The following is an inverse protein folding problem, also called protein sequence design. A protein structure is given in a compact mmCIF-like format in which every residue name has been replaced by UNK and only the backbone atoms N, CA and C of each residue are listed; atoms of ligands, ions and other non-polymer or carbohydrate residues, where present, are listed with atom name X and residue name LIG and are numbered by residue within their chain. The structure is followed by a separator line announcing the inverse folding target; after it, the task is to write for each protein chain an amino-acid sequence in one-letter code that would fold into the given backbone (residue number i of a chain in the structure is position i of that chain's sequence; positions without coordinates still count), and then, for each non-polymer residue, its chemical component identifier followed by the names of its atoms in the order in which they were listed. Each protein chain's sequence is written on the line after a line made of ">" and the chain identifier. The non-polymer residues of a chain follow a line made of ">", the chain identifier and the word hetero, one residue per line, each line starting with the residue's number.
data_IF_138888030827
#
_entry.id   IF_138888030827
#
_cell.length_a   1.000
_cell.length_b   1.000
_cell.length_c   1.000
_cell.angle_alpha   90.00
_cell.angle_beta   90.00
_cell.angle_gamma   90.00
#
_symmetry.space_group_name_H-M   'P 1'
#
loop_
_entity.id
_entity.type
_entity.pdbx_description
1 polymer ?
#
# COMPACT_ATOMS: atom_id res chain seq x y z
N UNK A 1 -13.87 -8.43 -6.12
CA UNK A 1 -12.93 -7.44 -5.64
C UNK A 1 -14.16 -6.51 -5.46
N UNK A 2 -14.24 -4.91 -4.99
CA UNK A 2 -15.10 -3.90 -5.00
C UNK A 2 -14.52 -3.17 -5.27
N UNK A 3 -14.73 -2.30 -6.40
CA UNK A 3 -14.05 -1.37 -6.98
C UNK A 3 -13.99 -0.14 -6.10
N UNK A 4 -13.44 0.62 -5.14
CA UNK A 4 -13.93 1.75 -4.25
C UNK A 4 -13.73 3.40 -5.39
N UNK A 5 -14.07 4.34 -5.43
CA UNK A 5 -14.57 5.39 -5.66
C UNK A 5 -13.22 6.32 -5.10
N UNK A 6 -13.08 7.04 -5.19
CA UNK A 6 -11.61 7.99 -4.22
C UNK A 6 -12.32 8.71 -3.07
N UNK A 7 -13.52 8.89 -3.14
CA UNK A 7 -14.14 9.36 -1.65
C UNK A 7 -13.52 8.27 -0.74
N UNK A 8 -14.76 7.09 -1.78
CA UNK A 8 -14.39 5.64 -0.24
C UNK A 8 -12.89 4.95 -0.11
N UNK A 9 -12.38 5.62 -0.92
CA UNK A 9 -10.72 5.15 -0.63
C UNK A 9 -10.23 5.57 0.63
N UNK A 10 -10.35 7.20 0.27
CA UNK A 10 -10.38 8.69 1.65
C UNK A 10 -11.02 8.12 3.05
N UNK A 11 -12.55 7.49 2.90
CA UNK A 11 -13.01 6.78 3.98
C UNK A 11 -12.42 5.69 4.49
N UNK A 12 -11.88 4.42 3.89
CA UNK A 12 -11.31 3.66 4.12
C UNK A 12 -10.12 3.73 4.83
N UNK A 13 -9.03 4.74 4.16
CA UNK A 13 -7.67 5.59 4.97
C UNK A 13 -8.20 6.35 6.13
N UNK A 14 -9.26 6.44 6.46
CA UNK A 14 -9.50 6.91 7.96
C UNK A 14 -9.83 5.97 9.06
N UNK A 15 -10.43 4.93 8.34
CA UNK A 15 -11.01 3.80 9.43
C UNK A 15 -9.57 2.89 9.99
N UNK A 16 -7.95 3.25 9.26
CA UNK A 16 -6.95 2.57 9.22
C UNK A 16 -6.90 2.83 11.21
N UNK A 17 -6.13 1.35 12.01
CA UNK A 17 -4.97 1.64 13.33
C UNK A 17 -4.03 2.56 12.51
N UNK A 18 -3.54 2.95 14.09
CA UNK A 18 -2.10 3.58 13.73
C UNK A 18 -0.97 2.46 14.59
N UNK A 19 -0.82 1.62 14.07
CA UNK A 19 -0.28 0.20 14.32
C UNK A 19 0.53 0.07 13.27
N UNK A 20 1.74 -0.69 13.63
CA UNK A 20 2.55 -0.87 12.74
C UNK A 20 1.30 -2.10 11.73
N UNK A 21 1.85 -2.57 10.66
CA UNK A 21 1.63 -3.35 9.56
C UNK A 21 2.15 -3.55 8.33
N UNK A 22 1.25 -3.88 7.20
CA UNK A 22 1.92 -3.87 5.94
C UNK A 22 0.19 -3.67 5.36
N UNK A 23 0.18 -3.05 3.88
CA UNK A 23 -0.52 -2.64 3.13
C UNK A 23 -0.68 -2.97 1.94
N UNK A 24 -1.46 -3.91 1.17
CA UNK A 24 -1.57 -4.25 0.02
C UNK A 24 -2.21 -3.41 -1.01
N UNK A 25 -2.23 -2.85 -1.37
CA UNK A 25 -2.63 -1.99 -3.09
C UNK A 25 -2.89 -2.76 -3.93
N UNK A 26 -4.30 -2.83 -4.77
CA UNK A 26 -5.13 -3.63 -5.33
C UNK A 26 -5.50 -2.62 -6.86
N UNK A 27 -5.14 -3.26 -7.66
CA UNK A 27 -5.91 -2.87 -9.01
C UNK A 27 -7.82 -3.47 -9.35
N UNK A 28 -8.06 -2.64 -10.14
CA UNK A 28 -9.53 -2.87 -10.89
C UNK A 28 -9.79 -4.17 -10.89
N UNK A 29 -8.67 -5.01 -11.36
CA UNK A 29 -8.68 -6.44 -11.00
C UNK A 29 -8.99 -7.39 -10.34
N UNK A 30 -8.38 -6.52 -9.14
CA UNK A 30 -7.86 -7.31 -7.82
C UNK A 30 -6.55 -7.72 -7.26
N UNK A 31 -5.65 -7.42 -8.65
CA UNK A 31 -4.18 -7.90 -8.65
C UNK A 31 -4.01 -6.91 -7.68
N UNK A 32 -2.57 -7.79 -6.84
CA UNK A 32 -1.86 -6.88 -5.87
C UNK A 32 -0.73 -6.25 -6.31
N UNK A 33 -0.45 -5.04 -6.46
CA UNK A 33 0.15 -4.50 -7.69
C UNK A 33 1.23 -3.24 -6.39
N UNK A 34 1.44 -3.14 -5.55
CA UNK A 34 2.23 -2.71 -4.59
C UNK A 34 1.81 -3.53 -2.98
N UNK A 35 2.97 -3.72 -2.27
CA UNK A 35 2.60 -3.77 -0.57
C UNK A 35 4.07 -2.85 -0.39
N UNK A 36 3.61 -2.79 0.55
CA UNK A 36 4.40 -1.67 1.77
C UNK A 36 4.41 -2.02 3.23
N UNK A 37 5.10 -1.48 3.98
CA UNK A 37 5.51 -1.24 5.70
C UNK A 37 4.99 -0.03 6.03
N UNK A 38 4.30 0.08 7.26
CA UNK A 38 4.51 1.12 8.04
C UNK A 38 4.68 1.03 9.23
N UNK A 39 4.88 1.97 10.20
CA UNK A 39 5.18 2.57 11.27
C UNK A 39 4.03 2.47 12.02
N UNK A 40 2.49 3.63 11.54
CA UNK A 40 1.73 3.72 11.53
C UNK A 40 0.64 3.43 10.13
N UNK A 41 0.38 2.70 10.28
CA UNK A 41 -0.79 2.11 8.68
C UNK A 41 -1.47 3.58 8.61
N UNK A 42 -2.28 3.93 9.21
CA UNK A 42 -3.47 5.34 8.93
C UNK A 42 -2.14 6.47 8.37
N UNK A 43 -0.87 6.84 8.82
CA UNK A 43 -0.22 7.72 8.45
C UNK A 43 0.57 7.39 7.01
N UNK A 44 1.31 6.20 7.01
CA UNK A 44 1.54 6.12 5.82
C UNK A 44 0.59 5.90 4.52
N UNK A 45 -0.28 4.72 4.89
CA UNK A 45 -1.14 4.68 3.74
C UNK A 45 -2.35 5.93 3.41
N UNK A 46 -2.58 7.42 4.15
CA UNK A 46 -2.98 8.07 3.66
C UNK A 46 -1.91 8.77 3.03
N UNK A 47 -0.90 8.87 2.85
CA UNK A 47 -0.13 9.52 2.08
C UNK A 47 0.11 9.60 0.28
N UNK A 48 -0.38 8.28 0.56
CA UNK A 48 -0.99 7.56 -1.15
C UNK A 48 -1.70 8.80 -1.40
N UNK A 49 -3.17 8.97 -1.00
CA UNK A 49 -4.19 9.47 -1.43
C UNK A 49 -4.29 11.27 -1.15
N UNK A 50 -2.96 11.96 -0.15
CA UNK A 50 -2.83 12.87 -0.62
C UNK A 50 -2.29 13.60 -1.76
N UNK A 51 -2.00 15.13 -2.21
CA UNK A 51 -1.89 15.75 -2.90
C UNK A 51 -0.62 14.98 -3.64
N UNK A 52 -0.66 14.69 -4.26
CA UNK A 52 0.14 13.94 -5.67
C UNK A 52 1.40 14.76 -5.94
N UNK A 53 1.81 16.13 -5.88
CA UNK A 53 2.75 17.01 -6.14
C UNK A 53 4.23 16.49 -5.30
N UNK A 54 3.85 15.49 -4.12
CA UNK A 54 4.73 15.07 -3.10
C UNK A 54 5.68 14.10 -3.78
N UNK A 55 4.50 12.83 -5.05
CA UNK A 55 5.00 12.20 -4.91
C UNK A 55 5.90 12.11 -6.39
N UNK A 56 6.95 10.83 -6.12
CA UNK A 56 7.45 11.09 -8.04
C UNK A 56 6.58 10.36 -9.00
N UNK A 57 6.90 10.24 -10.43
CA UNK A 57 6.31 10.05 -11.81
C UNK A 57 5.74 8.77 -11.34
N UNK A 58 6.80 7.76 -10.87
CA UNK A 58 5.94 6.23 -10.92
C UNK A 58 5.34 5.79 -9.53
N UNK A 59 5.31 6.69 -8.20
CA UNK A 59 4.36 6.58 -7.46
C UNK A 59 2.98 7.28 -7.79
N UNK A 60 3.24 8.46 -8.85
CA UNK A 60 1.69 8.92 -8.60
C UNK A 60 1.16 7.83 -10.25
N UNK A 61 1.62 6.94 -10.66
CA UNK A 61 1.43 6.04 -11.40
C UNK A 61 0.53 4.97 -10.96
N UNK A 62 1.17 4.52 -9.98
CA UNK A 62 0.71 3.08 -9.03
C UNK A 62 -0.79 3.75 -8.30
N UNK A 63 -0.39 5.13 -7.93
CA UNK A 63 -1.80 5.38 -7.00
C UNK A 63 -3.14 5.86 -8.30
N UNK A 64 -2.77 6.12 -9.17
CA UNK A 64 -3.72 6.06 -10.12
C UNK A 64 -4.41 4.41 -10.24
N UNK A 65 -3.56 3.21 -10.56
CA UNK A 65 -4.36 2.72 -10.80
C UNK A 65 -5.02 1.90 -9.29
N UNK A 66 -4.84 2.09 -8.34
CA UNK A 66 -5.80 1.90 -6.75
C UNK A 66 -6.68 1.88 -7.32
N UNK A 67 -7.24 1.10 -6.99
CA UNK A 67 -8.93 0.49 -6.87
C UNK A 67 -9.67 0.14 -5.39
N UNK A 68 -8.57 -0.41 -4.63
CA UNK A 68 -9.13 -1.14 -3.31
C UNK A 68 -7.98 -1.32 -2.37
N UNK A 69 -7.49 -1.46 -1.31
CA UNK A 69 -6.46 -1.70 -0.93
C UNK A 69 -6.96 -2.86 0.87
N UNK A 70 -6.08 -3.88 0.69
CA UNK A 70 -6.22 -4.43 2.13
C UNK A 70 -4.62 -4.37 3.28
N UNK A 71 -4.70 -4.03 4.16
CA UNK A 71 -3.78 -4.17 5.69
C UNK A 71 -3.87 -5.60 6.23
N UNK A 72 -2.40 -5.72 6.85
CA UNK A 72 -2.05 -6.56 7.86
C UNK A 72 -1.85 -5.60 9.26
N UNK A 73 -2.45 -5.67 10.55
CA UNK A 73 -1.66 -5.11 11.53
C UNK A 73 -0.93 -6.37 12.11
N UNK A 74 0.60 -5.91 11.87
CA UNK A 74 1.52 -6.46 12.78
C UNK A 74 1.87 -5.91 14.27
N UNK A 75 2.16 -6.84 14.90
CA UNK A 75 2.70 -6.54 16.40
C UNK A 75 4.08 -5.87 16.78
N UNK A 76 4.90 -5.49 15.76
CA UNK A 76 5.67 -4.93 15.65
C UNK A 76 6.70 -4.32 14.54
N UNK A 77 7.39 -3.35 14.44
CA UNK A 77 7.58 -2.64 12.75
C UNK A 77 8.47 -3.98 12.46
N UNK A 78 9.51 -4.92 13.32
CA UNK A 78 10.07 -5.77 12.83
C UNK A 78 9.05 -6.97 12.26
N UNK A 79 8.18 -7.23 12.71
CA UNK A 79 7.13 -8.25 11.97
C UNK A 79 6.78 -7.97 11.13
N UNK A 80 5.89 -6.38 10.90
CA UNK A 80 6.20 -5.67 9.76
C UNK A 80 6.29 -5.56 8.88
N UNK A 81 7.67 -5.99 8.73
CA UNK A 81 9.07 -6.06 7.90
C UNK A 81 8.97 -7.44 7.13
N UNK A 82 8.98 -8.39 8.07
CA UNK A 82 9.06 -9.91 7.98
C UNK A 82 7.57 -10.27 6.68
N UNK A 83 6.30 -9.75 6.96
CA UNK A 83 5.64 -9.80 6.85
C UNK A 83 5.66 -9.17 5.17
N UNK A 84 5.86 -7.48 5.09
CA UNK A 84 6.47 -6.79 3.87
C UNK A 84 7.09 -7.92 2.89
N UNK A 85 8.28 -8.65 3.10
CA UNK A 85 9.02 -9.19 2.91
C UNK A 85 8.80 -10.82 1.90
N UNK A 86 7.95 -10.89 2.82
CA UNK A 86 7.32 -12.44 2.66
C UNK A 86 5.68 -12.33 1.46
N UNK A 87 5.65 -11.30 1.45
CA UNK A 87 4.56 -10.65 0.34
C UNK A 87 4.86 -10.66 -0.76
N UNK A 88 5.99 -9.58 -0.78
CA UNK A 88 6.68 -9.58 -1.81
C UNK A 88 7.11 -10.48 -2.61
N UNK A 89 7.55 -11.20 -1.82
CA UNK A 89 8.50 -12.48 -2.41
C UNK A 89 7.08 -13.50 -3.40
N UNK A 90 6.15 -13.65 -2.65
CA UNK A 90 5.27 -14.26 -3.10
C UNK A 90 4.12 -13.78 -4.08
N UNK A 91 4.37 -12.18 -3.96
CA UNK A 91 3.14 -12.25 -5.72
C UNK A 91 3.62 -11.26 -6.08
N UNK A 92 5.16 -10.71 -5.86
CA UNK A 92 5.89 -10.40 -7.33
C UNK A 92 5.05 -8.73 -7.69
N UNK A 93 4.63 -7.87 -6.63
CA UNK A 93 4.11 -7.11 -6.92
C UNK A 93 4.32 -5.89 -8.29
N UNK A 94 3.98 -5.66 -9.28
CA UNK A 94 4.24 -4.67 -10.14
C UNK A 94 5.50 -3.73 -9.71
N UNK A 95 4.85 -2.64 -9.15
CA UNK A 95 5.52 -1.16 -8.72
C UNK A 95 6.51 -2.10 -7.58
N UNK A 96 6.39 -3.10 -7.12
CA UNK A 96 7.58 -2.96 -5.75
C UNK A 96 9.15 -3.10 -6.83
N UNK A 97 8.72 -3.59 -7.84
CA UNK A 97 9.87 -3.65 -8.92
C UNK A 97 10.26 -2.38 -9.34
N UNK A 98 9.41 -1.61 -9.64
CA UNK A 98 9.32 -0.31 -10.88
C UNK A 98 9.42 0.97 -9.88
N UNK A 99 9.38 0.95 -8.27
CA UNK A 99 9.34 2.16 -7.85
C UNK A 99 10.73 1.94 -6.86
N UNK A 100 11.72 1.11 -7.87
CA UNK A 100 13.15 0.83 -7.09
C UNK A 100 13.22 0.49 -5.72
N UNK A 101 12.41 -0.19 -5.03
CA UNK A 101 12.94 -1.38 -3.77
C UNK A 101 13.49 -2.75 -4.17
N UNK A 102 14.38 -2.20 -4.80
CA UNK A 102 15.52 -3.56 -5.32
C UNK A 102 16.11 -4.07 -4.27
N UNK A 103 16.49 -3.53 -3.88
CA UNK A 103 17.26 -3.99 -2.91
C UNK A 103 16.79 -5.10 -1.78
N UNK A 104 15.27 -5.37 -1.85
CA UNK A 104 15.11 -6.54 -1.29
C UNK A 104 15.07 -8.07 -1.73
#
# INVERSE_FOLDING_TARGET
>A
MEVLTPKELKDKVLSLPFSPGVYLMKDKTGTIIYVGKAKKLKNRVSQYFQDSSAHNAKTRLMVSHIANFDYIVAGSEFEALVLECSLIKRHQPKYNIQIGRAHV
#
